data_IF_344571639756
#
_entry.id   IF_344571639756
#
_cell.length_a   1.000
_cell.length_b   1.000
_cell.length_c   1.000
_cell.angle_alpha   90.00
_cell.angle_beta   90.00
_cell.angle_gamma   90.00
#
_symmetry.space_group_name_H-M   'P 1'
#
loop_
_entity.id
_entity.type
_entity.pdbx_description
1 polymer ?
#
# COMPACT_ATOMS: atom_id res chain seq x y z
N UNK A 1 5.85 -1.38 9.34
CA UNK A 1 5.36 -1.02 7.83
C UNK A 1 4.77 -2.24 7.06
N UNK A 2 3.65 -1.91 6.30
CA UNK A 2 3.21 -2.71 5.89
C UNK A 2 3.00 -3.02 4.06
N UNK A 3 3.67 -3.45 3.05
CA UNK A 3 3.62 -3.50 2.12
C UNK A 3 3.35 -4.74 1.44
N UNK A 4 2.26 -4.41 0.28
CA UNK A 4 1.42 -5.95 -0.80
C UNK A 4 2.59 -5.52 -1.41
N UNK A 5 3.10 -6.57 -1.92
CA UNK A 5 4.21 -6.35 -3.03
C UNK A 5 3.69 -8.06 -4.23
N UNK A 6 3.48 -7.45 -5.67
CA UNK A 6 3.51 -8.16 -6.60
C UNK A 6 4.65 -8.27 -7.47
N UNK A 7 5.40 -9.09 -7.44
CA UNK A 7 6.77 -9.38 -7.99
C UNK A 7 6.71 -8.64 -9.79
N UNK A 8 7.49 -8.38 -10.41
CA UNK A 8 7.45 -7.58 -11.47
C UNK A 8 6.37 -6.64 -11.77
N UNK A 9 5.60 -6.15 -10.58
CA UNK A 9 3.50 -5.64 -11.57
C UNK A 9 4.06 -3.97 -10.52
N UNK A 10 3.97 -4.33 -9.00
CA UNK A 10 3.41 -3.26 -8.64
C UNK A 10 4.05 -3.42 -6.45
N UNK A 11 3.93 -2.58 -5.82
CA UNK A 11 3.61 -2.34 -4.69
C UNK A 11 3.27 -1.31 -3.95
N UNK A 12 2.27 -1.81 -3.46
CA UNK A 12 1.19 -0.77 -2.26
C UNK A 12 1.47 -0.46 -0.77
N UNK A 13 2.01 0.41 -0.23
CA UNK A 13 1.81 0.93 0.88
C UNK A 13 0.81 1.00 1.67
N UNK A 14 0.19 -0.41 2.56
CA UNK A 14 -1.32 -0.21 3.33
C UNK A 14 -0.60 0.22 4.44
N UNK A 15 0.75 0.70 4.92
CA UNK A 15 0.80 0.96 6.59
C UNK A 15 1.96 1.39 7.04
N UNK A 16 1.94 2.56 7.02
CA UNK A 16 3.59 2.97 7.67
C UNK A 16 3.06 3.06 9.22
N UNK A 17 3.44 2.19 10.38
CA UNK A 17 3.75 2.01 11.24
C UNK A 17 5.08 2.83 12.38
N UNK A 18 4.79 3.86 13.01
CA UNK A 18 5.71 4.73 14.04
C UNK A 18 6.54 3.43 14.73
N UNK A 19 7.84 3.68 14.47
CA UNK A 19 8.87 2.70 14.95
C UNK A 19 8.58 1.59 16.62
N UNK A 20 7.58 2.35 17.02
CA UNK A 20 6.91 1.86 18.33
C UNK A 20 5.66 1.25 18.57
N UNK A 21 4.79 1.65 17.92
CA UNK A 21 3.41 1.71 17.73
C UNK A 21 2.23 0.02 17.93
N UNK A 22 3.16 -1.14 17.47
CA UNK A 22 2.49 -2.30 17.59
C UNK A 22 3.10 -3.32 18.20
N UNK A 23 3.16 -3.54 19.27
CA UNK A 23 3.97 -5.06 19.49
C UNK A 23 3.11 -6.58 19.28
N UNK A 24 1.66 -6.24 18.51
CA UNK A 24 0.92 -7.05 17.41
C UNK A 24 0.28 -6.69 16.58
N UNK A 25 0.29 -7.71 15.41
CA UNK A 25 -0.91 -7.14 14.52
C UNK A 25 -1.62 -8.16 14.28
N UNK A 26 -3.01 -8.22 15.11
CA UNK A 26 -4.04 -9.18 15.15
C UNK A 26 -4.26 -10.39 13.84
N UNK A 27 -4.65 -11.25 13.96
CA UNK A 27 -5.08 -12.26 12.71
C UNK A 27 -5.67 -11.46 11.66
N UNK A 28 -6.62 -10.82 12.47
CA UNK A 28 -7.91 -9.81 11.49
C UNK A 28 -7.72 -9.16 10.60
N UNK A 29 -6.71 -8.48 11.77
CA UNK A 29 -6.04 -7.13 10.68
C UNK A 29 -4.98 -7.53 9.81
N UNK A 30 -4.62 -8.53 9.97
CA UNK A 30 -3.62 -9.32 9.06
C UNK A 30 -4.65 -10.04 7.42
N UNK A 31 -5.60 -9.89 8.07
CA UNK A 31 -6.34 -10.45 6.92
C UNK A 31 -7.13 -9.83 5.84
N UNK A 32 -7.84 -8.73 6.89
CA UNK A 32 -8.54 -7.42 6.41
C UNK A 32 -6.92 -6.22 5.16
N UNK A 33 -5.75 -6.12 5.72
CA UNK A 33 -4.76 -5.48 4.74
C UNK A 33 -4.50 -7.19 4.11
N UNK A 34 -4.42 -8.16 3.77
CA UNK A 34 -4.42 -8.93 3.28
C UNK A 34 -5.32 -8.63 2.05
N UNK A 35 -6.66 -8.47 2.59
CA UNK A 35 -7.76 -8.36 1.36
C UNK A 35 -7.29 -7.13 0.59
N UNK A 36 -7.36 -6.08 1.56
CA UNK A 36 -7.04 -4.64 0.82
C UNK A 36 -6.16 -4.53 -0.15
N UNK A 37 -4.45 -5.21 0.05
CA UNK A 37 -3.59 -5.11 -0.68
C UNK A 37 -4.07 -5.74 -1.98
N UNK A 38 -4.35 -7.00 -2.02
CA UNK A 38 -4.64 -7.67 -3.17
C UNK A 38 -5.58 -6.98 -3.89
N UNK A 39 -7.02 -6.72 -3.52
CA UNK A 39 -7.49 -5.68 -4.28
C UNK A 39 -6.50 -4.68 -5.09
N UNK A 40 -6.13 -3.83 -4.42
CA UNK A 40 -4.98 -2.64 -4.93
C UNK A 40 -4.10 -3.08 -5.80
N UNK A 41 -3.66 -4.73 -5.90
CA UNK A 41 -2.77 -5.21 -6.85
C UNK A 41 -3.50 -5.85 -8.14
N UNK A 42 -5.06 -5.46 -7.35
CA UNK A 42 -5.60 -6.61 -8.62
C UNK A 42 -6.07 -5.28 -9.73
N UNK A 43 -6.44 -4.37 -9.04
CA UNK A 43 -6.95 -3.13 -9.67
C UNK A 43 -6.51 -2.61 -10.80
N UNK A 44 -7.20 -2.27 -11.89
CA UNK A 44 -7.21 -1.86 -12.82
C UNK A 44 -6.63 -0.71 -13.09
N UNK A 45 -5.69 -0.14 -14.23
CA UNK A 45 -5.13 1.01 -14.11
C UNK A 45 -6.35 2.22 -13.65
N UNK A 46 -7.42 1.99 -14.40
CA UNK A 46 -8.59 3.14 -14.05
C UNK A 46 -8.73 3.54 -13.14
N UNK A 47 -8.73 2.11 -11.88
CA UNK A 47 -9.33 2.46 -10.67
C UNK A 47 -7.94 2.67 -10.23
N UNK A 48 -6.72 2.51 -10.05
CA UNK A 48 -5.92 3.57 -9.19
C UNK A 48 -5.68 4.99 -10.32
N UNK A 49 -5.92 5.17 -11.52
CA UNK A 49 -5.90 6.49 -11.57
C UNK A 49 -7.44 7.30 -10.41
N UNK A 50 -8.24 7.25 -10.89
CA UNK A 50 -9.51 7.72 -10.12
C UNK A 50 -9.08 7.21 -8.64
N UNK A 51 -8.54 6.15 -7.82
CA UNK A 51 -8.15 6.25 -6.49
C UNK A 51 -7.02 7.87 -6.79
N UNK A 52 -6.30 8.04 -7.23
CA UNK A 52 -4.95 9.28 -7.07
C UNK A 52 -6.13 10.14 -7.38
N UNK A 53 -6.64 10.40 -8.17
CA UNK A 53 -7.85 11.59 -8.25
C UNK A 53 -8.36 11.73 -7.25
N UNK A 54 -8.60 10.85 -6.38
CA UNK A 54 -9.66 11.48 -5.27
C UNK A 54 -8.86 11.36 -3.66
N UNK A 55 -7.16 11.05 -4.27
CA UNK A 55 -6.53 11.48 -2.43
C UNK A 55 -7.16 9.83 -1.72
N UNK A 56 -7.63 9.26 -2.63
CA UNK A 56 -7.60 7.52 -2.01
C UNK A 56 -6.32 6.70 -2.09
N UNK A 57 -5.47 7.33 -3.14
CA UNK A 57 -4.04 6.73 -3.21
C UNK A 57 -3.14 8.39 -3.51
N UNK A 58 -2.02 7.92 -2.92
CA UNK A 58 -1.17 8.51 -3.48
C UNK A 58 0.63 7.75 -4.26
N UNK A 59 0.64 8.49 -5.29
CA UNK A 59 1.67 8.16 -6.05
C UNK A 59 2.83 8.23 -5.16
N UNK A 60 4.20 7.77 -5.24
CA UNK A 60 5.54 7.71 -4.31
C UNK A 60 6.27 7.44 -5.66
N UNK A 61 6.93 8.84 -6.10
CA UNK A 61 7.83 9.16 -6.76
C UNK A 61 9.58 8.72 -6.31
N UNK A 62 10.19 7.96 -6.67
CA UNK A 62 11.33 7.54 -6.00
C UNK A 62 11.85 8.91 -6.24
N UNK A 63 12.20 9.90 -5.01
CA UNK A 63 13.46 10.87 -4.36
C UNK A 63 14.61 10.38 -4.70
N UNK A 64 15.28 9.88 -5.78
CA UNK A 64 16.48 9.72 -5.92
C UNK A 64 16.89 11.38 -6.39
N UNK A 65 16.76 11.94 -5.66
CA UNK A 65 17.44 13.60 -5.84
C UNK A 65 17.72 13.86 -4.41
N UNK A 66 19.30 13.49 -4.13
CA UNK A 66 20.07 13.91 -3.52
C UNK A 66 20.11 15.50 -3.41
N UNK A 67 19.58 16.49 -3.01
CA UNK A 67 20.21 17.67 -3.12
C UNK A 67 21.26 18.17 -1.92
#
# INVERSE_FOLDING_TARGET
>A
MIVAYRAADRAVFLYGFAKNDRENIEEDELQTLRTIGAIWLAAAADKITQALGNGDLQEILDDDQEA
#
